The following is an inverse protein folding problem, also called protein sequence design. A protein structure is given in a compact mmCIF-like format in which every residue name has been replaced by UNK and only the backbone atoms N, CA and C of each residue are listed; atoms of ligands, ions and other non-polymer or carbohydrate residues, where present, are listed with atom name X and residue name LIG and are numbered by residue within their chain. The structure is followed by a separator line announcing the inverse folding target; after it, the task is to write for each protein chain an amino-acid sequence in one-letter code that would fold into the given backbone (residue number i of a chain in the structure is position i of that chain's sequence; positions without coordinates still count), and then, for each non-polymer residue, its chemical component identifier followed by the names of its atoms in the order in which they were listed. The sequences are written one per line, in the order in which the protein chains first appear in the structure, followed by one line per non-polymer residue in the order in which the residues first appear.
data_IF_302321000877
#
_entry.id   IF_302321000877
#
_cell.length_a   1.000
_cell.length_b   1.000
_cell.length_c   1.000
_cell.angle_alpha   90.00
_cell.angle_beta   90.00
_cell.angle_gamma   90.00
#
_symmetry.space_group_name_H-M   'P 1'
#
loop_
_entity.id
_entity.type
_entity.pdbx_description
1 polymer ?
#
# COMPACT_ATOMS: atom_id res chain seq x y z
N UNK A 1 14.91 37.05 11.90
CA UNK A 1 13.55 36.60 11.10
C UNK A 1 13.53 36.21 9.89
N UNK A 2 15.12 36.12 9.34
CA UNK A 2 15.18 35.88 7.73
C UNK A 2 15.28 34.13 7.85
N UNK A 3 16.23 33.61 8.87
CA UNK A 3 16.16 31.91 8.63
C UNK A 3 15.27 31.02 9.14
N UNK A 4 14.40 31.75 9.59
CA UNK A 4 13.04 30.64 10.05
C UNK A 4 12.18 30.05 8.68
N UNK A 5 12.47 30.81 8.00
CA UNK A 5 11.59 30.93 6.38
C UNK A 5 12.45 29.97 5.00
N UNK A 6 13.82 30.41 5.46
CA UNK A 6 14.76 29.33 4.14
C UNK A 6 14.79 28.38 4.78
N UNK A 7 15.11 27.57 6.68
CA UNK A 7 15.01 26.72 6.70
C UNK A 7 13.35 25.75 6.22
N UNK A 8 12.41 26.53 6.46
CA UNK A 8 11.34 25.49 5.87
C UNK A 8 11.10 25.59 4.67
N UNK A 9 11.52 26.58 3.89
CA UNK A 9 11.75 25.97 2.36
C UNK A 9 12.64 25.02 1.82
N UNK A 10 13.43 24.99 2.34
CA UNK A 10 14.92 23.79 2.44
C UNK A 10 13.87 22.11 2.99
N UNK A 11 13.66 22.11 4.30
CA UNK A 11 12.56 20.82 4.52
C UNK A 11 11.56 20.86 3.67
N UNK A 12 10.59 21.70 3.24
CA UNK A 12 9.57 21.42 2.09
C UNK A 12 10.43 20.80 0.83
N UNK A 13 11.39 21.20 0.45
CA UNK A 13 12.55 20.63 -0.67
C UNK A 13 12.76 19.44 -0.44
N UNK A 14 13.32 19.08 0.77
CA UNK A 14 13.83 17.49 1.27
C UNK A 14 12.65 17.17 1.01
N UNK A 15 11.53 17.08 1.92
CA UNK A 15 10.28 16.25 1.55
C UNK A 15 9.74 15.68 0.52
N UNK A 16 9.73 16.21 -0.52
CA UNK A 16 9.25 16.35 -1.64
C UNK A 16 10.64 15.77 -2.28
N UNK A 17 11.54 15.78 -2.54
CA UNK A 17 12.53 15.14 -3.52
C UNK A 17 12.53 13.70 -3.46
N UNK A 18 12.13 13.03 -3.38
CA UNK A 18 11.97 11.35 -3.78
C UNK A 18 10.59 11.29 -4.88
N UNK A 19 9.54 12.25 -4.35
CA UNK A 19 8.84 12.69 -5.58
C UNK A 19 8.94 13.06 -6.85
N UNK A 20 9.46 14.63 -6.33
CA UNK A 20 9.55 15.14 -7.85
C UNK A 20 10.86 14.44 -8.51
N UNK A 21 11.77 13.45 -8.25
CA UNK A 21 12.40 12.30 -8.84
C UNK A 21 11.48 11.39 -9.37
N UNK A 22 10.44 10.38 -8.89
CA UNK A 22 10.11 9.77 -9.84
C UNK A 22 9.03 10.31 -10.92
N UNK A 23 8.50 11.33 -10.73
CA UNK A 23 7.29 11.89 -11.59
C UNK A 23 8.68 12.97 -12.90
N UNK A 24 9.57 12.70 -12.51
CA UNK A 24 10.46 13.50 -13.50
C UNK A 24 10.64 12.11 -14.24
N UNK A 25 11.32 11.51 -13.75
CA UNK A 25 11.56 10.13 -14.78
C UNK A 25 10.37 9.38 -15.24
N UNK A 26 9.18 9.75 -14.80
CA UNK A 26 7.84 9.09 -15.05
C UNK A 26 7.46 10.05 -16.61
N UNK A 27 7.67 11.19 -15.93
CA UNK A 27 7.52 12.49 -17.67
C UNK A 27 8.68 12.06 -18.87
N UNK A 28 9.88 11.53 -18.35
CA UNK A 28 10.75 11.70 -19.23
C UNK A 28 10.62 10.42 -19.96
N UNK A 29 10.34 9.28 -19.25
CA UNK A 29 10.22 7.70 -19.82
C UNK A 29 8.61 7.58 -20.46
N UNK A 30 7.63 8.46 -20.21
CA UNK A 30 6.46 8.81 -21.23
C UNK A 30 6.92 9.18 -22.71
N UNK A 31 7.30 10.42 -22.78
CA UNK A 31 8.59 10.94 -23.89
C UNK A 31 9.28 10.26 -24.72
N UNK A 32 10.54 8.97 -24.04
CA UNK A 32 11.60 8.52 -24.66
C UNK A 32 10.39 7.11 -25.47
N UNK A 33 9.88 6.83 -24.78
CA UNK A 33 9.04 5.29 -25.01
C UNK A 33 8.34 5.35 -26.30
N UNK A 34 7.87 6.23 -26.39
CA UNK A 34 7.44 6.24 -28.03
C UNK A 34 8.18 6.59 -29.31
N UNK A 35 9.68 7.21 -29.05
CA UNK A 35 10.81 7.55 -30.00
C UNK A 35 11.53 6.05 -29.96
N UNK A 36 11.55 5.51 -28.66
CA UNK A 36 11.97 4.08 -28.87
C UNK A 36 11.51 3.08 -29.31
N UNK A 37 10.15 3.39 -29.92
CA UNK A 37 9.36 2.24 -30.77
C UNK A 37 10.17 2.30 -32.18
N UNK A 38 10.61 3.37 -32.87
CA UNK A 38 11.16 3.75 -33.67
C UNK A 38 11.96 2.85 -34.48
N UNK A 39 12.08 1.97 -35.51
CA UNK A 39 13.31 1.94 -36.01
C UNK A 39 14.66 2.67 -35.96
N UNK A 40 16.10 1.75 -35.22
CA UNK A 40 17.09 2.64 -35.13
C UNK A 40 17.54 3.40 -36.93
N UNK A 41 17.07 2.48 -37.54
CA UNK A 41 17.15 3.13 -39.38
C UNK A 41 16.46 4.40 -39.48
N UNK A 42 15.55 4.94 -38.95
CA UNK A 42 15.25 5.96 -39.33
C UNK A 42 15.74 7.32 -38.23
N UNK A 43 15.73 7.03 -36.71
CA UNK A 43 16.69 7.64 -36.23
C UNK A 43 17.91 7.95 -36.03
N UNK A 44 19.15 8.99 -36.73
CA UNK A 44 20.69 9.45 -36.80
C UNK A 44 20.75 9.64 -35.25
N UNK A 45 19.46 10.03 -34.17
CA UNK A 45 20.41 10.54 -33.24
C UNK A 45 19.49 9.75 -32.29
N UNK A 46 19.95 9.22 -31.34
CA UNK A 46 19.76 8.60 -29.84
C UNK A 46 18.08 9.16 -29.09
N UNK A 47 17.00 8.69 -29.01
CA UNK A 47 15.92 9.05 -28.72
C UNK A 47 15.82 9.60 -27.52
N UNK A 48 16.87 9.98 -26.53
CA UNK A 48 17.23 10.59 -25.52
C UNK A 48 17.29 12.20 -25.67
N UNK A 49 17.90 12.41 -26.93
CA UNK A 49 18.45 14.03 -26.72
C UNK A 49 17.11 14.72 -27.60
N UNK A 50 16.36 13.81 -28.70
CA UNK A 50 15.11 13.88 -28.80
C UNK A 50 13.85 14.84 -27.82
N UNK A 51 14.20 13.62 -26.78
CA UNK A 51 13.29 14.28 -25.64
C UNK A 51 13.33 15.69 -25.03
N UNK A 52 14.43 15.64 -24.60
CA UNK A 52 15.30 16.66 -24.31
C UNK A 52 15.39 17.70 -25.22
N UNK A 53 15.33 18.01 -26.04
CA UNK A 53 14.95 19.00 -27.24
C UNK A 53 13.37 19.66 -26.74
N UNK A 54 12.54 18.47 -26.71
CA UNK A 54 11.10 18.55 -26.22
C UNK A 54 11.42 19.13 -24.88
N UNK A 55 11.75 18.46 -23.77
CA UNK A 55 11.91 19.26 -22.60
C UNK A 55 12.35 20.61 -22.39
N UNK A 56 13.34 20.47 -23.10
CA UNK A 56 13.72 22.31 -23.34
C UNK A 56 13.10 23.02 -23.76
N UNK A 57 12.48 22.98 -25.21
CA UNK A 57 11.34 23.83 -25.58
C UNK A 57 10.10 23.90 -24.79
N UNK A 58 9.68 22.74 -23.98
CA UNK A 58 8.49 22.70 -23.20
C UNK A 58 8.65 24.13 -21.89
N UNK A 59 9.91 23.56 -21.14
CA UNK A 59 10.44 24.54 -20.21
C UNK A 59 10.70 25.94 -20.97
N UNK A 60 11.42 25.90 -21.70
CA UNK A 60 11.51 27.54 -22.44
C UNK A 60 10.22 28.41 -22.26
N UNK A 61 8.73 27.69 -23.13
CA UNK A 61 7.63 28.24 -23.18
C UNK A 61 7.11 28.32 -21.51
N UNK A 62 6.99 27.37 -20.55
CA UNK A 62 6.34 27.47 -19.19
C UNK A 62 7.03 28.63 -18.57
N UNK A 63 9.04 29.16 -19.21
CA UNK A 63 9.32 30.17 -18.45
C UNK A 63 8.83 31.53 -18.70
N UNK A 64 8.40 31.65 -20.24
CA UNK A 64 7.65 32.79 -20.81
C UNK A 64 6.27 33.18 -20.09
N UNK A 65 5.76 31.67 -19.66
CA UNK A 65 4.30 31.54 -18.92
C UNK A 65 4.35 32.09 -17.34
N UNK A 66 5.68 31.71 -17.11
CA UNK A 66 6.18 32.56 -15.72
C UNK A 66 6.24 33.86 -15.64
N UNK A 67 6.52 34.96 -16.34
CA UNK A 67 6.28 36.38 -16.33
C UNK A 67 5.07 36.69 -16.61
N UNK A 68 4.12 36.02 -17.01
CA UNK A 68 2.86 36.79 -17.34
C UNK A 68 2.13 36.00 -15.52
N UNK A 69 2.59 35.73 -14.61
CA UNK A 69 2.02 35.18 -13.53
C UNK A 69 2.57 35.46 -12.32
N UNK A 70 2.79 37.22 -12.45
CA UNK A 70 3.25 38.18 -11.28
C UNK A 70 4.35 37.66 -10.53
N UNK A 71 4.90 36.65 -10.48
CA UNK A 71 5.66 35.74 -9.67
C UNK A 71 7.18 37.27 -9.39
N UNK A 72 7.39 36.95 -8.40
CA UNK A 72 8.95 37.81 -7.86
C UNK A 72 9.92 37.72 -8.88
N UNK A 73 10.62 38.73 -9.52
CA UNK A 73 11.71 38.83 -10.06
C UNK A 73 12.99 37.67 -9.74
N UNK A 74 13.27 37.15 -8.67
CA UNK A 74 13.87 36.52 -7.80
C UNK A 74 13.82 35.22 -8.51
N UNK A 75 12.64 34.98 -8.09
CA UNK A 75 12.15 33.51 -8.61
C UNK A 75 12.04 32.85 -10.18
N UNK A 76 11.68 33.91 -10.76
CA UNK A 76 12.42 33.77 -12.61
C UNK A 76 13.75 34.04 -12.76
N UNK A 77 14.41 34.37 -12.22
CA UNK A 77 16.00 34.94 -12.26
C UNK A 77 15.99 33.39 -11.98
N UNK A 78 15.97 32.55 -10.85
CA UNK A 78 16.23 31.74 -10.25
C UNK A 78 15.66 30.17 -11.27
N UNK A 79 14.74 30.27 -12.21
CA UNK A 79 14.32 29.21 -12.69
C UNK A 79 15.35 29.57 -14.17
N UNK A 80 15.59 30.72 -14.40
CA UNK A 80 16.06 30.86 -16.15
C UNK A 80 17.69 30.35 -15.83
N UNK A 81 18.17 30.37 -14.34
CA UNK A 81 19.11 30.30 -14.26
C UNK A 81 19.70 28.65 -14.74
N UNK A 82 18.75 28.19 -13.35
CA UNK A 82 18.93 26.05 -13.33
C UNK A 82 18.15 25.98 -15.47
N UNK A 83 17.68 26.33 -15.73
CA UNK A 83 17.45 25.80 -16.74
C UNK A 83 18.88 26.26 -17.80
N UNK A 84 19.26 27.15 -17.54
CA UNK A 84 20.79 27.63 -18.74
C UNK A 84 21.71 26.62 -18.15
N UNK A 85 21.85 26.10 -16.60
CA UNK A 85 22.54 25.27 -16.66
C UNK A 85 22.09 23.84 -16.73
N UNK A 86 20.63 23.59 -17.16
CA UNK A 86 20.88 22.44 -17.30
C UNK A 86 20.97 22.18 -18.47
N UNK A 87 20.94 22.98 -19.55
CA UNK A 87 20.83 22.54 -20.98
C UNK A 87 22.36 22.45 -20.80
N UNK A 88 23.19 23.93 -20.30
CA UNK A 88 24.60 24.16 -20.82
C UNK A 88 25.42 22.68 -20.08
N UNK A 89 24.96 21.96 -19.14
CA UNK A 89 26.02 20.90 -18.97
C UNK A 89 25.46 19.79 -19.63
N UNK A 90 24.69 19.96 -20.86
CA UNK A 90 24.36 19.23 -20.79
C UNK A 90 25.10 18.66 -22.56
N UNK A 91 25.18 19.95 -23.46
CA UNK A 91 25.55 20.94 -24.24
C UNK A 91 27.26 20.40 -24.34
N UNK A 92 27.97 20.33 -23.29
CA UNK A 92 29.20 20.67 -23.08
C UNK A 92 29.85 19.08 -22.38
N UNK A 93 28.94 18.32 -21.55
CA UNK A 93 29.50 17.38 -20.91
C UNK A 93 28.76 16.12 -21.28
N UNK A 94 28.03 15.66 -22.12
CA UNK A 94 26.98 14.79 -22.24
C UNK A 94 26.83 13.76 -21.31
N UNK A 95 26.44 14.41 -20.15
CA UNK A 95 25.75 13.36 -18.90
C UNK A 95 23.91 13.44 -19.62
N UNK A 96 23.44 11.68 -19.49
CA UNK A 96 22.23 12.14 -19.65
C UNK A 96 21.87 11.38 -18.60
N UNK A 97 22.47 11.78 -17.15
CA UNK A 97 21.91 12.07 -15.88
C UNK A 97 21.00 13.16 -15.56
N UNK A 98 21.70 14.45 -16.27
CA UNK A 98 20.69 15.89 -15.66
C UNK A 98 19.62 15.83 -16.43
N UNK A 99 19.34 15.37 -17.89
CA UNK A 99 17.94 15.10 -18.32
C UNK A 99 17.10 14.11 -17.41
N UNK A 100 17.50 13.27 -16.73
CA UNK A 100 16.48 12.87 -15.59
C UNK A 100 15.75 13.61 -14.84
N UNK A 101 16.37 14.83 -14.34
CA UNK A 101 15.71 15.59 -13.35
C UNK A 101 15.53 16.97 -14.14
N UNK A 102 15.92 17.27 -15.55
CA UNK A 102 15.38 18.01 -16.06
C UNK A 102 13.48 18.87 -15.56
N UNK A 103 12.43 17.58 -16.17
CA UNK A 103 11.24 17.93 -15.90
C UNK A 103 11.31 18.40 -14.25
N UNK A 104 12.20 18.19 -13.12
CA UNK A 104 12.17 18.68 -11.94
C UNK A 104 11.36 20.07 -11.65
N UNK A 105 12.83 20.69 -12.19
CA UNK A 105 12.33 22.57 -12.52
C UNK A 105 10.08 22.58 -13.01
N UNK A 106 10.15 22.61 -13.81
CA UNK A 106 8.84 22.25 -13.84
C UNK A 106 8.00 21.76 -12.83
N UNK A 107 8.38 20.59 -12.71
CA UNK A 107 7.30 20.55 -11.55
C UNK A 107 7.47 21.17 -10.15
N UNK A 108 8.44 21.49 -9.64
CA UNK A 108 9.10 22.29 -8.41
C UNK A 108 7.99 23.43 -8.69
N UNK A 109 7.98 24.63 -9.70
CA UNK A 109 7.10 25.83 -10.01
C UNK A 109 5.44 25.19 -10.11
N UNK A 110 5.16 24.13 -10.68
CA UNK A 110 3.84 24.16 -10.38
C UNK A 110 3.44 23.53 -8.95
N UNK A 111 4.31 23.06 -8.69
CA UNK A 111 3.69 22.64 -7.35
C UNK A 111 3.40 23.62 -6.52
N UNK A 112 4.45 25.06 -6.27
CA UNK A 112 4.48 26.10 -5.82
C UNK A 112 3.48 27.38 -6.22
N UNK A 113 3.60 27.28 -7.37
CA UNK A 113 2.44 28.09 -8.15
C UNK A 113 1.43 27.70 -8.11
N UNK A 114 0.51 26.75 -9.02
CA UNK A 114 -0.08 26.47 -9.92
C UNK A 114 -1.57 26.24 -8.35
N UNK A 115 -2.95 26.71 -8.74
CA UNK A 115 -3.93 26.99 -7.81
C UNK A 115 -4.40 25.85 -8.37
N UNK A 116 -3.99 24.47 -9.29
CA UNK A 116 -4.53 23.44 -9.25
C UNK A 116 -3.77 22.20 -8.39
N UNK A 117 -2.75 22.67 -7.44
CA UNK A 117 -2.24 21.89 -6.70
C UNK A 117 -2.49 21.74 -5.25
N UNK A 118 -3.24 22.57 -4.78
CA UNK A 118 -3.43 23.40 -3.45
C UNK A 118 -3.66 21.96 -2.39
N UNK A 119 -4.47 21.05 -3.17
CA UNK A 119 -4.35 19.94 -1.85
C UNK A 119 -3.25 18.84 -1.73
N UNK A 120 -2.05 18.90 -2.78
CA UNK A 120 -1.17 18.18 -2.85
C UNK A 120 0.12 19.52 -1.90
N UNK A 121 -0.27 20.29 -1.98
CA UNK A 121 0.73 21.79 -1.18
C UNK A 121 0.15 21.53 0.09
N UNK A 122 -1.10 21.28 0.98
CA UNK A 122 -1.82 21.04 2.01
C UNK A 122 -1.17 19.96 2.71
N UNK A 123 -0.97 19.60 2.15
CA UNK A 123 -0.99 17.36 1.93
C UNK A 123 0.78 17.29 2.80
N UNK A 124 1.94 18.24 2.00
CA UNK A 124 3.08 18.36 2.27
C UNK A 124 3.37 19.04 3.43
N UNK A 125 2.67 20.22 3.31
CA UNK A 125 3.27 21.13 4.40
C UNK A 125 2.66 20.69 5.65
N UNK A 126 1.37 20.30 5.51
CA UNK A 126 1.27 19.09 6.86
C UNK A 126 2.01 18.39 7.48
N UNK A 127 2.85 17.24 6.08
CA UNK A 127 3.46 16.15 6.49
C UNK A 127 4.86 16.39 6.60
N UNK A 128 5.59 17.38 6.25
CA UNK A 128 6.85 18.11 6.17
C UNK A 128 7.61 17.32 6.88
N UNK A 129 7.28 17.48 8.43
CA UNK A 129 8.65 17.06 9.18
C UNK A 129 8.43 15.50 9.07
N UNK A 130 7.86 15.05 9.19
CA UNK A 130 7.05 13.21 9.00
C UNK A 130 7.97 12.88 7.58
N UNK A 131 7.79 14.02 6.30
CA UNK A 131 7.85 12.89 5.57
C UNK A 131 9.77 13.32 5.13
N UNK A 132 10.62 14.72 5.45
CA UNK A 132 11.70 14.80 5.93
C UNK A 132 12.58 13.79 7.10
N UNK A 133 11.68 13.66 7.67
CA UNK A 133 11.90 12.05 8.66
C UNK A 133 12.33 10.60 8.04
N UNK A 134 10.95 10.82 7.25
CA UNK A 134 11.41 9.10 6.29
C UNK A 134 12.03 9.22 5.39
N UNK A 135 12.45 10.08 4.86
CA UNK A 135 13.68 10.46 3.60
C UNK A 135 14.40 10.60 4.70
N UNK A 136 15.42 10.89 5.85
CA UNK A 136 16.54 10.87 6.57
C UNK A 136 16.88 9.74 7.15
N UNK A 137 15.68 8.85 7.49
CA UNK A 137 15.39 7.57 8.13
C UNK A 137 16.27 6.85 7.32
N UNK A 138 15.76 6.66 5.92
CA UNK A 138 15.98 6.22 4.76
C UNK A 138 17.46 6.07 4.34
N UNK A 139 17.65 7.23 4.12
CA UNK A 139 18.82 7.51 3.33
C UNK A 139 19.86 7.07 4.35
N UNK A 140 19.56 7.15 5.75
CA UNK A 140 20.67 6.48 6.54
C UNK A 140 20.39 4.76 6.69
N UNK A 141 19.29 4.32 6.47
CA UNK A 141 19.15 3.02 6.95
C UNK A 141 19.97 2.50 5.60
N UNK A 142 19.46 2.85 4.14
CA UNK A 142 20.46 2.23 2.72
C UNK A 142 21.42 2.63 3.07
N UNK A 143 22.16 3.59 3.45
CA UNK A 143 24.13 4.33 3.38
C UNK A 143 24.61 3.20 4.83
N UNK A 144 23.74 3.30 6.07
CA UNK A 144 24.50 2.28 6.72
C UNK A 144 24.39 0.69 6.56
N UNK A 145 23.46 0.55 5.88
CA UNK A 145 23.33 -0.76 5.70
C UNK A 145 24.48 -1.18 4.23
N UNK A 146 24.89 -0.62 3.44
CA UNK A 146 25.94 -0.63 2.59
C UNK A 146 27.22 -0.80 2.91
N UNK A 147 27.56 0.42 4.06
CA UNK A 147 28.46 0.45 4.88
C UNK A 147 28.82 -1.22 6.10
N UNK A 148 27.46 -1.51 6.38
CA UNK A 148 27.80 -2.81 7.17
C UNK A 148 28.33 -3.83 5.78
N UNK A 149 27.60 -4.20 4.78
CA UNK A 149 28.23 -5.00 3.66
C UNK A 149 29.64 -4.93 3.50
N UNK A 150 30.23 -2.98 3.39
CA UNK A 150 31.33 -3.10 2.78
C UNK A 150 32.48 -3.55 4.07
N UNK A 151 31.80 -3.67 5.34
CA UNK A 151 32.69 -4.10 6.87
C UNK A 151 32.67 -5.19 6.72
N UNK A 152 31.60 -6.13 6.52
CA UNK A 152 31.74 -7.64 7.21
C UNK A 152 32.50 -8.39 5.75
N UNK A 153 32.61 -7.82 4.40
CA UNK A 153 33.39 -8.50 3.27
C UNK A 153 34.95 -8.31 3.32
N UNK A 154 35.06 -6.95 3.84
CA UNK A 154 36.45 -6.49 4.54
C UNK A 154 37.13 -7.22 5.66
N UNK A 155 35.73 -8.14 6.69
CA UNK A 155 36.78 -8.61 7.78
C UNK A 155 36.20 -9.94 7.69
N UNK A 156 35.83 -10.28 6.47
CA UNK A 156 35.48 -12.03 6.41
C UNK A 156 35.88 -13.08 7.59
N UNK A 157 37.42 -12.70 7.26
CA UNK A 157 38.16 -14.26 7.76
C UNK A 157 38.28 -13.99 9.32
N UNK A 158 38.38 -12.82 9.47
CA UNK A 158 38.44 -11.83 11.54
C UNK A 158 36.52 -12.81 12.16
N UNK A 159 35.77 -12.38 11.60
CA UNK A 159 34.27 -13.00 11.75
C UNK A 159 34.32 -14.48 11.60
N UNK A 160 34.62 -15.03 10.48
CA UNK A 160 34.95 -16.49 10.61
C UNK A 160 35.66 -17.39 11.93
N UNK A 161 36.91 -16.65 11.67
CA UNK A 161 37.57 -16.77 12.96
C UNK A 161 37.31 -16.98 14.23
N UNK A 162 36.48 -15.83 15.20
CA UNK A 162 35.69 -15.36 15.68
C UNK A 162 34.90 -16.47 16.52
N UNK A 163 33.79 -16.69 15.28
CA UNK A 163 32.67 -17.61 15.16
C UNK A 163 33.49 -18.89 15.39
N UNK A 164 34.22 -19.41 15.09
CA UNK A 164 34.86 -20.83 14.98
C UNK A 164 35.15 -20.84 16.72
N UNK A 165 35.60 -20.26 17.53
CA UNK A 165 36.38 -20.03 18.69
C UNK A 165 34.82 -20.27 19.53
N UNK A 166 33.68 -19.54 19.53
CA UNK A 166 32.89 -19.91 20.57
C UNK A 166 31.99 -21.62 20.81
N UNK A 167 31.91 -21.77 21.71
CA UNK A 167 31.07 -23.47 21.77
C UNK A 167 30.26 -23.44 21.86
N UNK A 168 29.88 -22.82 20.69
CA UNK A 168 28.33 -23.09 20.01
C UNK A 168 28.33 -23.39 19.22
N UNK A 169 27.32 -24.50 18.42
CA UNK A 169 27.31 -25.31 16.62
C UNK A 169 27.44 -23.55 15.96
N UNK A 170 27.95 -23.60 14.63
CA UNK A 170 27.69 -22.53 13.93
C UNK A 170 26.49 -22.67 13.18
N UNK A 171 25.34 -23.97 13.20
CA UNK A 171 24.54 -24.34 12.77
C UNK A 171 23.78 -23.48 13.72
N UNK A 172 23.73 -23.44 14.50
CA UNK A 172 22.48 -22.54 16.16
C UNK A 172 22.84 -21.36 15.80
N UNK A 173 24.14 -21.23 15.68
CA UNK A 173 24.62 -19.66 15.92
C UNK A 173 23.86 -19.12 14.81
N UNK A 174 24.11 -18.96 13.63
CA UNK A 174 23.81 -19.18 12.44
C UNK A 174 21.70 -19.00 12.24
N UNK A 175 21.13 -20.10 12.96
CA UNK A 175 19.82 -19.78 12.93
C UNK A 175 19.52 -19.08 14.26
N UNK A 176 19.62 -18.38 15.06
CA UNK A 176 19.81 -17.79 16.44
C UNK A 176 19.70 -15.96 15.76
N UNK A 177 21.20 -16.30 15.19
CA UNK A 177 21.18 -14.72 14.02
C UNK A 177 20.52 -14.44 13.35
N UNK A 178 19.79 -15.47 12.15
CA UNK A 178 19.12 -15.40 11.27
C UNK A 178 17.31 -14.71 12.22
N UNK A 179 17.19 -15.48 13.20
CA UNK A 179 16.03 -15.36 13.93
C UNK A 179 15.85 -13.52 14.07
N UNK A 180 16.99 -13.37 14.90
CA UNK A 180 17.42 -11.80 15.74
C UNK A 180 17.25 -11.19 14.33
N UNK A 181 18.03 -11.16 13.14
CA UNK A 181 18.09 -9.98 12.28
C UNK A 181 16.42 -9.90 11.63
N UNK A 182 16.11 -11.18 11.61
CA UNK A 182 14.45 -11.37 10.87
C UNK A 182 13.47 -10.31 12.14
N UNK A 183 13.67 -10.42 13.44
CA UNK A 183 12.80 -9.79 14.27
C UNK A 183 13.12 -8.15 14.70
N UNK A 184 14.82 -7.87 14.55
CA UNK A 184 14.92 -6.15 14.33
C UNK A 184 14.56 -5.67 12.72
N UNK A 185 14.72 -6.51 11.22
CA UNK A 185 14.08 -6.18 10.26
C UNK A 185 12.58 -6.07 9.94
N UNK A 186 12.08 -6.57 10.91
CA UNK A 186 10.50 -6.87 10.11
C UNK A 186 9.96 -6.14 11.79
N UNK A 187 10.53 -6.00 12.85
CA UNK A 187 9.43 -5.98 14.12
C UNK A 187 10.16 -4.56 14.54
N UNK A 188 11.16 -4.75 15.07
CA UNK A 188 11.60 -3.19 16.31
C UNK A 188 11.82 -2.05 15.44
N UNK A 189 12.14 -1.99 14.27
CA UNK A 189 12.58 -0.80 13.04
C UNK A 189 11.33 -0.42 12.41
N UNK A 190 10.59 -1.36 11.46
CA UNK A 190 9.21 -0.83 11.52
C UNK A 190 8.59 -0.19 12.46
N UNK A 191 8.45 -0.59 13.92
CA UNK A 191 7.75 -0.02 15.03
C UNK A 191 8.32 0.86 15.65
N UNK A 192 9.93 1.34 15.26
CA UNK A 192 10.62 2.47 15.72
C UNK A 192 10.02 3.87 14.30
N UNK A 193 10.48 3.84 13.16
CA UNK A 193 10.04 4.24 12.20
C UNK A 193 8.64 4.57 12.51
N UNK A 194 7.61 3.55 12.65
CA UNK A 194 6.17 4.03 12.31
C UNK A 194 5.90 4.76 13.50
N UNK A 195 5.92 4.33 14.85
CA UNK A 195 5.70 5.23 15.58
C UNK A 195 6.03 6.53 15.60
N UNK A 196 7.49 6.46 15.51
CA UNK A 196 8.34 8.02 15.54
C UNK A 196 7.26 9.10 14.08
N UNK A 197 7.02 8.47 13.49
CA UNK A 197 6.28 9.34 11.96
C UNK A 197 4.96 9.99 12.73
N UNK A 198 4.12 8.84 13.53
CA UNK A 198 2.62 9.69 13.90
C UNK A 198 3.18 10.72 15.21
N UNK A 199 4.19 10.28 15.37
CA UNK A 199 4.29 11.39 16.77
C UNK A 199 4.71 12.54 16.46
N UNK A 200 5.61 12.83 15.66
CA UNK A 200 6.09 14.14 14.64
C UNK A 200 5.26 14.49 14.10
N UNK A 201 4.27 13.75 13.41
CA UNK A 201 2.91 14.49 12.20
C UNK A 201 2.06 15.29 13.58
N UNK A 202 1.41 14.83 14.14
CA UNK A 202 0.94 14.82 15.71
C UNK A 202 1.73 16.07 16.41
N UNK A 203 2.82 15.89 16.42
CA UNK A 203 3.63 17.34 17.24
C UNK A 203 4.13 18.38 16.18
N UNK A 204 3.65 18.22 15.09
CA UNK A 204 3.95 19.32 14.05
C UNK A 204 2.35 20.17 14.29
N UNK A 205 1.70 19.30 13.60
CA UNK A 205 0.08 19.73 13.34
C UNK A 205 -0.17 20.20 14.95
N UNK A 206 0.15 20.15 16.14
CA UNK A 206 -0.46 20.54 17.27
C UNK A 206 -2.04 19.43 17.46
N UNK A 207 -1.82 18.20 17.60
CA UNK A 207 -3.06 16.97 17.21
C UNK A 207 -2.57 16.57 18.70
N UNK A 208 -3.90 16.27 19.43
CA UNK A 208 -3.87 16.11 20.94
C UNK A 208 -5.03 14.79 20.92
N UNK A 209 -4.69 13.43 21.75
CA UNK A 209 -5.53 12.54 21.75
C UNK A 209 -6.73 13.11 22.63
N UNK A 210 -8.02 13.47 21.70
CA UNK A 210 -9.07 13.57 22.48
C UNK A 210 -9.71 12.28 23.46
N UNK A 211 -10.32 12.63 24.23
CA UNK A 211 -11.27 11.36 25.12
C UNK A 211 -12.09 10.88 24.50
N UNK A 212 -11.63 9.15 24.88
CA UNK A 212 -12.34 8.42 24.29
C UNK A 212 -11.78 8.08 23.07
N UNK A 213 -10.52 8.52 22.12
CA UNK A 213 -10.32 8.36 20.63
C UNK A 213 -8.78 7.94 20.99
N UNK A 214 -8.43 6.98 20.08
CA UNK A 214 -7.26 6.58 20.21
C UNK A 214 -6.56 6.46 18.47
N UNK A 215 -5.40 6.56 18.47
CA UNK A 215 -4.51 6.77 17.14
C UNK A 215 -4.01 5.30 17.04
N UNK A 216 -4.28 4.09 17.47
CA UNK A 216 -3.77 2.62 16.98
C UNK A 216 -4.03 2.52 15.37
N UNK A 217 -5.08 2.64 15.00
CA UNK A 217 -5.24 2.25 13.60
C UNK A 217 -3.63 3.00 12.44
N UNK A 218 -3.56 4.14 12.91
CA UNK A 218 -2.67 4.95 11.77
C UNK A 218 -1.48 4.21 12.52
N UNK A 219 -1.17 4.41 13.49
CA UNK A 219 0.48 3.47 14.30
C UNK A 219 0.38 2.66 13.27
N UNK A 220 -0.21 1.28 12.89
CA UNK A 220 0.05 -0.09 12.83
C UNK A 220 -0.43 -0.04 11.51
N UNK A 221 -1.05 1.08 10.39
CA UNK A 221 -0.71 1.47 9.21
C UNK A 221 0.85 2.23 8.62
N UNK A 222 0.91 2.83 9.42
CA UNK A 222 2.35 3.37 9.69
C UNK A 222 3.58 2.55 9.80
N UNK A 223 3.05 1.60 10.80
CA UNK A 223 4.48 0.28 10.67
C UNK A 223 3.82 -0.66 9.29
N UNK A 224 2.80 -0.68 9.25
CA UNK A 224 3.13 -1.46 7.66
C UNK A 224 3.65 -0.65 6.37
N UNK A 225 3.46 0.19 6.51
CA UNK A 225 4.08 1.08 5.39
C UNK A 225 5.75 1.12 5.88
N UNK A 226 6.10 1.06 6.77
CA UNK A 226 7.48 1.20 7.75
C UNK A 226 8.35 -0.41 7.11
N UNK A 227 7.25 -1.02 7.45
CA UNK A 227 7.55 -2.40 7.07
C UNK A 227 7.66 -2.97 5.56
N UNK A 228 6.23 -3.01 4.78
CA UNK A 228 6.68 -2.33 3.55
C UNK A 228 8.18 -1.84 2.69
N UNK A 229 8.24 -0.84 3.17
CA UNK A 229 9.76 -0.17 2.81
C UNK A 229 10.76 -0.51 3.72
N UNK A 230 11.18 -1.03 4.58
CA UNK A 230 12.21 -2.22 4.75
C UNK A 230 12.26 -3.03 3.70
N UNK A 231 11.26 -4.21 3.55
CA UNK A 231 10.76 -5.10 2.56
C UNK A 231 11.76 -4.81 1.65
N UNK A 232 11.33 -3.78 0.47
CA UNK A 232 11.30 -3.31 -0.65
C UNK A 232 12.73 -3.09 -0.42
N UNK A 233 13.57 -2.38 0.57
CA UNK A 233 14.98 -2.20 0.59
C UNK A 233 15.47 -3.38 0.39
N UNK A 234 15.56 -4.31 1.51
CA UNK A 234 16.46 -5.77 1.66
C UNK A 234 16.36 -6.15 0.60
N UNK A 235 15.16 -6.28 -0.60
CA UNK A 235 14.93 -7.41 -1.93
C UNK A 235 15.75 -6.39 -2.74
N UNK A 236 15.86 -5.09 -2.89
CA UNK A 236 16.73 -4.51 -3.69
C UNK A 236 18.46 -5.06 -3.45
N UNK A 237 18.71 -4.64 -2.19
CA UNK A 237 19.53 -5.49 -1.08
C UNK A 237 20.71 -6.21 -1.92
N UNK A 238 19.83 -7.63 -1.95
CA UNK A 238 19.85 -8.92 -2.37
C UNK A 238 20.36 -8.92 -3.81
N UNK A 239 19.73 -8.37 -4.68
CA UNK A 239 20.11 -7.69 -6.22
C UNK A 239 21.24 -6.98 -6.36
N UNK A 240 21.98 -6.24 -5.21
CA UNK A 240 22.84 -4.89 -5.63
C UNK A 240 24.11 -5.09 -5.45
N UNK A 241 24.77 -5.12 -5.44
CA UNK A 241 26.33 -5.44 -5.21
C UNK A 241 27.51 -4.18 -4.35
N UNK A 242 26.90 -2.76 -5.28
CA UNK A 242 27.67 -1.89 -4.64
C UNK A 242 26.99 -0.66 -4.92
N UNK A 243 26.95 0.98 -4.19
CA UNK A 243 26.30 1.54 -4.36
C UNK A 243 26.78 2.33 -6.03
N UNK A 244 26.11 2.45 -6.90
CA UNK A 244 26.42 2.84 -8.31
C UNK A 244 24.83 3.83 -8.37
N UNK A 245 25.15 4.45 -9.29
CA UNK A 245 24.16 5.67 -9.64
C UNK A 245 23.03 5.21 -9.69
N UNK A 246 22.60 4.35 -10.65
CA UNK A 246 21.60 3.73 -11.04
C UNK A 246 20.63 2.82 -9.50
N UNK A 247 21.52 2.24 -8.65
CA UNK A 247 20.91 1.95 -7.35
C UNK A 247 20.86 3.12 -6.49
N UNK A 248 20.90 3.91 -6.32
CA UNK A 248 20.84 5.02 -6.00
C UNK A 248 19.18 5.86 -6.23
N UNK A 249 19.34 5.79 -7.67
CA UNK A 249 17.62 6.02 -8.04
C UNK A 249 16.76 4.99 -7.96
N UNK A 250 17.23 3.37 -7.53
CA UNK A 250 15.85 2.53 -7.38
C UNK A 250 15.68 2.93 -5.69
N UNK A 251 16.34 3.54 -5.39
CA UNK A 251 16.13 3.35 -3.61
C UNK A 251 14.99 4.96 -3.69
N UNK A 252 15.88 5.79 -4.42
CA UNK A 252 15.15 7.18 -4.50
C UNK A 252 13.52 6.87 -5.33
N UNK A 253 13.46 5.87 -5.82
CA UNK A 253 12.05 5.33 -6.60
C UNK A 253 11.62 5.28 -5.04
N UNK A 254 12.06 3.72 -4.53
CA UNK A 254 11.34 3.58 -3.62
C UNK A 254 11.12 3.85 -2.32
N UNK A 255 11.73 5.10 -2.11
CA UNK A 255 11.37 6.04 -0.59
C UNK A 255 10.40 7.25 -0.93
N UNK A 256 9.46 7.21 -2.14
CA UNK A 256 8.42 7.74 -3.11
C UNK A 256 6.75 7.11 -2.85
N UNK A 257 7.34 6.13 -2.38
CA UNK A 257 6.28 5.19 -2.43
C UNK A 257 5.97 5.10 -0.73
N UNK A 258 6.68 5.58 -0.17
CA UNK A 258 6.53 6.01 1.48
C UNK A 258 5.16 7.40 1.92
N UNK A 259 6.06 8.37 0.60
CA UNK A 259 5.15 9.36 0.48
C UNK A 259 4.04 8.99 -0.14
N UNK A 260 3.37 7.88 -0.69
CA UNK A 260 2.09 7.87 -1.68
C UNK A 260 1.63 7.05 -0.16
N UNK A 261 1.88 6.02 0.29
CA UNK A 261 1.33 5.32 1.56
C UNK A 261 1.03 6.28 2.96
N UNK A 262 2.06 7.28 2.89
CA UNK A 262 1.84 8.25 4.62
C UNK A 262 0.20 8.56 3.99
N UNK A 263 0.03 8.86 3.27
CA UNK A 263 -1.41 9.38 2.45
C UNK A 263 -2.45 8.81 3.27
N UNK A 264 -2.44 6.91 3.54
CA UNK A 264 -3.68 6.59 4.41
C UNK A 264 -3.61 6.47 6.00
N UNK A 265 -2.66 7.34 6.24
CA UNK A 265 -1.47 7.24 7.98
C UNK A 265 -2.89 8.89 8.08
N UNK A 266 -2.32 9.63 7.41
CA UNK A 266 -2.17 11.68 7.98
C UNK A 266 -3.94 11.46 8.09
N UNK A 267 -4.79 11.39 7.25
CA UNK A 267 -6.00 11.11 6.24
C UNK A 267 -6.69 10.55 8.20
N UNK A 268 -6.42 9.69 8.26
CA UNK A 268 -6.63 8.82 10.08
C UNK A 268 -6.52 9.52 10.84
N UNK A 269 -5.09 10.51 11.11
CA UNK A 269 -4.99 11.16 12.14
C UNK A 269 -5.75 12.58 12.05
N UNK A 270 -5.68 13.37 11.15
CA UNK A 270 -6.19 14.59 11.15
C UNK A 270 -7.83 14.80 11.11
N UNK A 271 -8.41 13.21 11.14
CA UNK A 271 -10.02 13.03 11.78
C UNK A 271 -10.13 13.35 13.53
N UNK A 272 -8.55 13.48 13.91
CA UNK A 272 -8.49 12.98 15.53
C UNK A 272 -8.46 12.06 16.25
N UNK A 273 -8.26 11.18 15.49
CA UNK A 273 -8.57 9.72 15.66
C UNK A 273 -9.49 8.88 15.89
N UNK A 274 -9.60 7.80 16.10
CA UNK A 274 -10.69 6.92 15.63
C UNK A 274 -11.41 6.39 17.84
N UNK A 275 -12.46 6.49 17.65
CA UNK A 275 -13.58 5.85 18.66
C UNK A 275 -12.72 4.55 19.46
N UNK A 276 -12.38 4.16 20.05
CA UNK A 276 -11.64 3.60 21.11
C UNK A 276 -12.69 1.64 21.03
N UNK A 277 -13.91 2.10 21.02
CA UNK A 277 -14.54 0.70 20.88
C UNK A 277 -15.14 0.48 19.99
N UNK A 278 -15.19 1.35 18.95
CA UNK A 278 -15.35 1.25 17.52
C UNK A 278 -13.79 0.28 17.46
N UNK A 279 -12.81 0.85 17.46
CA UNK A 279 -11.40 -0.05 16.96
C UNK A 279 -10.94 -1.25 17.69
N UNK A 280 -11.41 -1.86 18.98
CA UNK A 280 -11.56 -2.70 19.58
C UNK A 280 -12.81 -3.16 18.95
N UNK A 281 -13.94 -3.18 19.02
CA UNK A 281 -14.92 -3.88 18.10
C UNK A 281 -14.43 -4.29 16.19
N UNK A 282 -13.83 -3.71 15.82
CA UNK A 282 -13.44 -3.99 14.48
C UNK A 282 -12.26 -5.12 14.89
N UNK A 283 -11.24 -4.90 15.28
CA UNK A 283 -10.40 -5.61 15.60
C UNK A 283 -10.87 -7.20 16.27
N UNK A 284 -11.87 -7.21 16.53
CA UNK A 284 -12.35 -8.47 17.19
C UNK A 284 -13.04 -9.15 16.22
N UNK A 285 -13.60 -8.28 15.19
CA UNK A 285 -14.30 -9.03 13.96
C UNK A 285 -13.41 -9.29 13.00
N UNK A 286 -12.34 -8.76 12.62
CA UNK A 286 -10.94 -9.32 11.97
C UNK A 286 -10.24 -10.16 12.84
N UNK A 287 -10.29 -10.38 13.71
CA UNK A 287 -9.86 -12.07 14.84
C UNK A 287 -10.92 -12.79 14.71
N UNK A 288 -12.14 -12.55 14.49
CA UNK A 288 -13.20 -13.88 14.43
C UNK A 288 -13.49 -14.14 12.98
N UNK A 289 -12.93 -12.87 11.72
CA UNK A 289 -12.97 -13.77 10.55
C UNK A 289 -11.93 -14.13 9.99
N UNK A 290 -10.33 -14.12 10.87
CA UNK A 290 -9.33 -14.96 10.64
C UNK A 290 -9.60 -16.44 11.06
N UNK A 291 -10.02 -16.28 12.09
CA UNK A 291 -10.41 -18.16 12.93
C UNK A 291 -11.82 -18.40 11.87
N UNK A 292 -12.44 -17.83 11.43
CA UNK A 292 -13.56 -18.43 10.58
C UNK A 292 -12.65 -18.62 8.83
N UNK A 293 -11.58 -18.34 8.67
CA UNK A 293 -10.74 -18.59 7.56
C UNK A 293 -10.43 -19.99 7.55
N UNK A 294 -9.48 -19.98 8.66
CA UNK A 294 -8.66 -21.23 9.14
C UNK A 294 -9.28 -22.21 9.52
N UNK A 295 -10.89 -22.07 9.89
CA UNK A 295 -11.70 -23.51 10.04
C UNK A 295 -12.20 -23.18 8.62
N UNK A 296 -12.63 -22.74 7.80
CA UNK A 296 -13.34 -22.83 6.55
C UNK A 296 -12.15 -23.45 5.59
N UNK A 297 -10.85 -23.84 5.88
CA UNK A 297 -9.81 -24.21 5.52
C UNK A 297 -9.40 -25.77 5.80
N UNK A 298 -9.91 -25.62 7.12
CA UNK A 298 -9.49 -27.16 7.66
C UNK A 298 -10.82 -27.75 7.55
N UNK A 299 -11.73 -28.06 7.53
CA UNK A 299 -13.58 -28.45 7.67
C UNK A 299 -14.32 -27.87 7.12
N UNK A 300 -13.74 -27.49 5.71
CA UNK A 300 -14.62 -27.14 4.38
C UNK A 300 -15.86 -27.62 4.31
N UNK A 301 -16.44 -28.56 3.75
CA UNK A 301 -18.32 -29.30 4.03
C UNK A 301 -18.43 -29.02 5.37
N UNK A 302 -17.92 -29.05 6.22
CA UNK A 302 -19.14 -29.36 7.82
C UNK A 302 -19.12 -27.05 8.02
N UNK A 303 -18.01 -26.88 7.72
CA UNK A 303 -18.42 -25.28 7.68
C UNK A 303 -19.32 -24.61 6.81
N UNK A 304 -19.33 -25.19 5.63
CA UNK A 304 -20.28 -24.98 4.75
C UNK A 304 -21.45 -25.12 4.88
N UNK A 305 -21.87 -26.68 6.13
CA UNK A 305 -23.12 -27.11 5.97
C UNK A 305 -23.93 -26.17 7.11
N UNK A 306 -22.36 -25.42 8.64
CA UNK A 306 -22.99 -25.13 9.41
C UNK A 306 -23.24 -23.32 8.83
N UNK A 307 -22.90 -22.84 8.05
CA UNK A 307 -22.80 -21.72 7.57
C UNK A 307 -24.51 -21.44 6.74
N UNK A 308 -24.47 -22.44 5.77
CA UNK A 308 -25.95 -22.38 5.36
C UNK A 308 -27.24 -22.31 5.83
N UNK A 309 -26.92 -22.77 7.48
CA UNK A 309 -28.45 -22.15 7.96
C UNK A 309 -28.26 -21.02 8.90
N UNK A 310 -26.68 -20.57 9.25
CA UNK A 310 -26.10 -19.71 10.45
C UNK A 310 -26.25 -18.29 9.35
N UNK A 311 -25.49 -18.07 8.35
CA UNK A 311 -25.50 -16.75 7.56
C UNK A 311 -26.66 -16.46 7.05
N UNK A 312 -27.44 -16.94 6.44
CA UNK A 312 -28.98 -16.81 5.74
C UNK A 312 -30.12 -16.84 6.46
N UNK A 313 -30.48 -17.47 7.67
CA UNK A 313 -30.86 -17.19 8.38
C UNK A 313 -30.96 -16.72 9.89
N UNK A 314 -30.08 -17.17 10.77
CA UNK A 314 -29.68 -16.52 11.77
C UNK A 314 -29.54 -15.64 12.18
N UNK A 315 -28.27 -15.28 11.39
CA UNK A 315 -28.17 -13.90 11.69
C UNK A 315 -28.72 -12.85 11.22
N UNK A 316 -29.57 -13.02 10.14
CA UNK A 316 -30.94 -11.88 9.85
C UNK A 316 -31.70 -11.86 11.10
N UNK A 317 -31.86 -12.28 11.97
CA UNK A 317 -32.54 -13.13 12.98
C UNK A 317 -32.22 -12.19 13.98
N UNK A 318 -31.06 -12.44 14.34
CA UNK A 318 -30.09 -12.18 15.54
C UNK A 318 -29.88 -10.51 15.68
N UNK A 319 -29.74 -10.22 14.53
CA UNK A 319 -29.81 -8.81 13.90
C UNK A 319 -30.98 -7.84 14.01
N UNK A 320 -32.24 -8.29 13.25
CA UNK A 320 -33.51 -8.25 13.76
C UNK A 320 -34.31 -8.19 15.10
N UNK A 321 -33.34 -8.72 16.09
CA UNK A 321 -34.14 -8.44 17.69
C UNK A 321 -33.06 -8.27 18.02
N UNK A 322 -31.90 -7.51 18.07
CA UNK A 322 -30.65 -7.32 19.09
C UNK A 322 -31.41 -6.12 20.03
N UNK A 323 -32.28 -5.61 19.93
CA UNK A 323 -32.64 -4.41 20.65
C UNK A 323 -33.89 -5.45 21.45
N UNK A 324 -34.76 -6.43 21.59
CA UNK A 324 -34.70 -6.85 22.56
C UNK A 324 -34.31 -7.63 23.90
N UNK A 325 -33.10 -7.39 23.88
CA UNK A 325 -31.85 -8.03 24.79
C UNK A 325 -31.53 -6.74 25.60
N UNK A 326 -32.08 -5.44 25.58
CA UNK A 326 -31.20 -4.50 26.12
C UNK A 326 -32.71 -4.01 27.37
N UNK A 327 -32.25 -4.62 28.53
CA UNK A 327 -33.19 -4.56 29.54
C UNK A 327 -34.09 -3.47 30.22
N UNK A 328 -33.92 -2.39 29.42
CA UNK A 328 -34.42 -1.05 29.37
C UNK A 328 -34.67 -0.02 28.53
N UNK A 329 -34.60 -0.69 27.39
CA UNK A 329 -35.15 -0.11 26.07
C UNK A 329 -36.47 -0.69 25.72
N UNK A 330 -37.09 0.70 25.37
CA UNK A 330 -38.76 0.21 24.64
C UNK A 330 -38.36 -0.72 23.64
N UNK A 331 -39.24 -0.92 23.49
CA UNK A 331 -39.13 -2.39 22.34
C UNK A 331 -39.30 -1.69 21.08
N UNK A 332 -38.59 -0.97 20.44
CA UNK A 332 -38.25 -0.68 18.96
C UNK A 332 -38.67 -2.03 17.75
N UNK A 333 -39.51 -1.61 17.18
CA UNK A 333 -40.45 -2.24 15.63
C UNK A 333 -39.00 -1.71 14.74
N UNK A 334 -38.30 -2.52 13.93
CA UNK A 334 -37.58 -2.56 13.03
C UNK A 334 -37.95 -1.67 11.96
N UNK A 335 -37.28 -0.62 11.86
CA UNK A 335 -38.09 0.58 10.80
C UNK A 335 -37.64 -0.30 9.22
N UNK A 336 -38.53 0.54 7.99
CA UNK A 336 -38.05 -0.30 6.95
C UNK A 336 -36.58 0.14 6.22
N UNK A 337 -36.23 1.22 6.83
CA UNK A 337 -34.49 0.82 6.56
C UNK A 337 -33.97 -0.37 6.98
N UNK A 338 -34.22 -0.89 8.29
CA UNK A 338 -33.57 -1.80 9.17
C UNK A 338 -34.50 -3.63 8.20
N UNK A 339 -35.59 -3.39 7.83
CA UNK A 339 -35.70 -4.23 7.29
C UNK A 339 -35.55 -4.61 5.75
N UNK A 340 -35.37 -3.71 5.29
CA UNK A 340 -34.65 -3.67 4.02
C UNK A 340 -32.82 -4.25 3.94
N UNK A 341 -32.47 -3.74 4.84
CA UNK A 341 -30.62 -4.29 4.96
C UNK A 341 -30.80 -5.48 5.50
N UNK A 342 -32.06 -6.07 6.41
CA UNK A 342 -31.87 -7.98 6.92
C UNK A 342 -32.10 -8.42 5.62
N UNK A 343 -33.37 -7.96 4.62
CA UNK A 343 -33.73 -8.64 3.63
C UNK A 343 -32.45 -8.42 2.34
N UNK A 344 -31.59 -7.30 2.29
CA UNK A 344 -30.40 -7.68 1.52
C UNK A 344 -29.50 -8.34 2.37
N UNK A 345 -28.98 -8.55 3.12
CA UNK A 345 -28.11 -9.15 4.16
C UNK A 345 -28.42 -11.10 4.20
N UNK A 346 -29.64 -11.10 3.75
CA UNK A 346 -30.40 -12.38 3.90
C UNK A 346 -29.71 -12.96 2.28
N UNK A 347 -30.55 -12.51 1.19
CA UNK A 347 -29.95 -12.50 -0.28
C UNK A 347 -28.12 -12.91 -0.29
N UNK A 348 -27.72 -11.91 0.25
CA UNK A 348 -26.06 -11.48 -0.21
C UNK A 348 -25.33 -12.95 0.67
N UNK A 349 -26.25 -13.48 1.85
CA UNK A 349 -25.47 -14.32 2.67
C UNK A 349 -25.91 -15.64 2.04
N UNK A 350 -26.91 -15.71 1.09
CA UNK A 350 -27.57 -16.95 0.77
C UNK A 350 -26.48 -17.03 -0.43
N UNK A 351 -26.39 -15.64 -1.29
CA UNK A 351 -25.79 -15.64 -2.67
C UNK A 351 -24.37 -16.28 -2.73
N UNK A 352 -24.04 -15.79 -1.40
CA UNK A 352 -22.30 -15.70 -1.43
C UNK A 352 -22.20 -17.39 -0.97
N UNK A 353 -22.82 -17.75 -0.27
CA UNK A 353 -22.54 -19.25 0.23
C UNK A 353 -23.01 -20.14 -1.00
N UNK A 354 -24.33 -20.09 -1.38
CA UNK A 354 -24.53 -20.57 -2.77
C UNK A 354 -23.54 -20.74 -4.17
N UNK A 355 -22.62 -19.18 -4.29
CA UNK A 355 -21.35 -19.60 -5.17
C UNK A 355 -20.61 -20.02 -5.01
N UNK A 356 -19.87 -19.86 -3.48
CA UNK A 356 -18.72 -20.66 -2.46
C UNK A 356 -18.93 -22.50 -2.64
N UNK A 357 -20.86 -23.23 -2.74
CA UNK A 357 -20.85 -24.02 -2.40
C UNK A 357 -20.37 -24.80 -4.29
N UNK A 358 -20.92 -23.74 -5.32
CA UNK A 358 -20.48 -24.16 -6.55
C UNK A 358 -19.61 -24.75 -6.62
N UNK A 359 -18.90 -23.11 -6.09
CA UNK A 359 -17.46 -23.35 -6.90
C UNK A 359 -16.24 -24.77 -5.89
N UNK A 360 -17.08 -24.93 -4.73
CA UNK A 360 -16.40 -25.86 -4.06
C UNK A 360 -16.54 -27.07 -4.63
N UNK A 361 -17.81 -27.67 -5.09
CA UNK A 361 -18.52 -28.70 -4.51
C UNK A 361 -17.99 -29.25 -6.96
N UNK A 362 -18.05 -28.49 -7.72
CA UNK A 362 -17.69 -28.06 -8.72
C UNK A 362 -16.22 -28.89 -9.29
N UNK A 363 -15.59 -28.71 -8.30
CA UNK A 363 -14.26 -28.39 -8.04
C UNK A 363 -13.54 -29.77 -6.95
N UNK A 364 -14.40 -30.26 -6.67
CA UNK A 364 -14.16 -31.58 -5.54
C UNK A 364 -14.08 -32.93 -6.01
N UNK A 365 -13.23 -33.40 -6.08
CA UNK A 365 -13.04 -35.15 -6.65
C UNK A 365 -13.03 -35.57 -5.21
N UNK A 366 -14.03 -37.21 -5.12
CA UNK A 366 -13.72 -37.70 -4.28
C UNK A 366 -12.76 -38.57 -5.05
N UNK A 367 -11.35 -39.17 -4.15
CA UNK A 367 -10.58 -39.69 -4.20
C UNK A 367 -10.30 -41.12 -3.57
N UNK A 368 -10.20 -42.75 -3.43
CA UNK A 368 -10.08 -43.37 -2.95
C UNK A 368 -8.60 -43.33 -2.39
N UNK A 369 -8.26 -42.93 -1.45
CA UNK A 369 -6.61 -43.43 -1.23
C UNK A 369 -6.85 -44.30 0.58
N UNK A 370 -5.88 -45.03 0.71
CA UNK A 370 -6.26 -45.84 2.08
C UNK A 370 -7.34 -46.38 2.64
N UNK A 371 -8.28 -46.78 2.04
CA UNK A 371 -9.62 -47.07 2.48
C UNK A 371 -10.52 -45.96 3.09
N UNK A 372 -9.92 -44.56 3.18
CA UNK A 372 -11.05 -43.46 3.57
C UNK A 372 -11.33 -42.87 1.93
N UNK A 373 -12.62 -42.26 1.72
CA UNK A 373 -12.98 -41.39 0.80
C UNK A 373 -12.35 -39.56 1.43
N UNK A 374 -11.04 -39.57 0.59
CA UNK A 374 -10.67 -38.23 0.82
C UNK A 374 -12.06 -37.09 -0.47
N UNK A 375 -12.01 -36.11 -0.04
CA UNK A 375 -12.05 -35.21 -0.71
C UNK A 375 -11.29 -34.01 -1.28
N UNK A 376 -11.31 -33.97 -2.50
CA UNK A 376 -10.10 -33.15 -2.74
C UNK A 376 -10.32 -31.74 -3.70
N UNK A 377 -10.24 -31.02 -3.56
CA UNK A 377 -10.78 -29.80 -3.86
C UNK A 377 -9.65 -29.50 -5.32
N UNK A 378 -9.92 -29.77 -6.39
CA UNK A 378 -8.99 -29.44 -7.27
C UNK A 378 -8.36 -27.98 -7.73
N UNK A 379 -9.16 -26.76 -7.56
CA UNK A 379 -9.22 -25.78 -7.67
C UNK A 379 -8.31 -25.03 -6.28
N UNK A 380 -8.87 -25.62 -5.21
CA UNK A 380 -7.88 -25.23 -4.04
C UNK A 380 -6.13 -25.63 -4.71
N UNK A 381 -6.21 -26.95 -4.81
CA UNK A 381 -4.72 -27.52 -5.45
C UNK A 381 -4.17 -26.97 -6.59
N UNK A 382 -4.62 -26.56 -7.68
CA UNK A 382 -4.45 -26.11 -8.25
C UNK A 382 -3.79 -24.48 -8.02
N UNK A 383 -4.74 -23.59 -7.08
CA UNK A 383 -4.53 -22.15 -6.89
C UNK A 383 -2.74 -22.29 -5.90
N UNK A 384 -2.83 -23.31 -5.47
CA UNK A 384 -2.35 -23.74 -4.29
C UNK A 384 -0.68 -23.93 -5.19
N UNK A 385 -0.11 -24.78 -6.16
CA UNK A 385 0.34 -25.37 -6.70
C UNK A 385 0.89 -23.92 -8.25
N UNK A 386 -0.09 -23.16 -8.00
CA UNK A 386 0.37 -21.62 -9.17
C UNK A 386 0.74 -20.86 -7.99
N UNK A 387 0.89 -21.01 -7.00
CA UNK A 387 1.84 -20.21 -5.69
C UNK A 387 2.47 -20.98 -5.05
N UNK A 388 2.78 -22.05 -5.18
CA UNK A 388 3.87 -22.85 -3.96
C UNK A 388 4.86 -22.60 -5.38
N UNK A 389 6.56 -22.12 -4.72
CA UNK A 389 7.92 -22.12 -5.07
C UNK A 389 8.27 -22.52 -4.54
N UNK A 390 8.15 -23.71 -3.50
CA UNK A 390 8.88 -24.59 -2.52
C UNK A 390 8.84 -23.95 -1.43
N UNK A 391 8.67 -23.23 -0.90
CA UNK A 391 9.20 -21.92 0.60
C UNK A 391 8.22 -21.92 1.34
N UNK A 392 7.08 -22.25 0.74
CA UNK A 392 6.05 -21.84 1.76
C UNK A 392 4.92 -23.03 2.34
N UNK A 393 4.71 -22.64 3.74
CA UNK A 393 3.56 -23.98 4.48
C UNK A 393 2.68 -24.13 3.57
N UNK A 394 2.18 -25.23 3.18
CA UNK A 394 1.00 -25.68 2.88
C UNK A 394 -0.06 -24.97 3.28
N UNK A 395 0.19 -25.15 4.56
CA UNK A 395 -1.24 -24.72 5.62
C UNK A 395 -1.34 -23.23 5.03
N UNK A 396 -0.36 -22.21 5.05
CA UNK A 396 -0.13 -20.60 5.04
C UNK A 396 -1.38 -20.64 3.63
N UNK A 397 -0.32 -21.55 2.21
CA UNK A 397 -1.51 -21.16 1.21
C UNK A 397 -2.38 -21.95 0.88
N UNK A 398 -2.55 -23.35 1.87
CA UNK A 398 -4.21 -23.09 1.77
C UNK A 398 -5.45 -22.37 2.67
N UNK A 399 -5.06 -21.68 3.85
CA UNK A 399 -5.49 -20.24 4.40
C UNK A 399 -6.04 -19.48 2.94
N UNK A 400 -4.87 -18.55 3.03
CA UNK A 400 -4.55 -17.83 1.49
C UNK A 400 -5.44 -18.18 0.08
N UNK A 401 -5.44 -19.54 0.01
CA UNK A 401 -6.33 -19.74 -1.53
C UNK A 401 -7.70 -19.72 -1.20
N UNK A 402 -8.06 -20.58 0.29
CA UNK A 402 -9.54 -20.75 0.55
C UNK A 402 -10.06 -18.99 0.58
N UNK A 403 -9.04 -18.08 1.14
CA UNK A 403 -9.35 -16.32 1.33
C UNK A 403 -9.88 -15.90 0.08
N UNK A 404 -8.70 -16.30 -1.00
CA UNK A 404 -9.23 -15.95 -2.49
C UNK A 404 -10.24 -16.36 -3.27
N UNK A 405 -10.84 -17.63 -2.94
CA UNK A 405 -11.75 -18.30 -3.08
C UNK A 405 -13.09 -17.14 -2.77
N UNK A 406 -13.13 -17.32 -1.39
CA UNK A 406 -14.35 -16.32 -0.71
C UNK A 406 -14.74 -14.43 -1.63
N UNK A 407 -13.53 -14.14 -1.67
CA UNK A 407 -13.44 -12.82 -1.87
C UNK A 407 -13.89 -13.02 -3.60
N UNK A 408 -13.71 -14.06 -4.04
CA UNK A 408 -14.31 -14.01 -5.62
C UNK A 408 -15.68 -14.51 -5.75
N UNK A 409 -16.71 -15.10 -4.45
CA UNK A 409 -17.84 -15.59 -4.51
C UNK A 409 -18.54 -14.76 -3.96
N UNK A 410 -17.68 -13.35 -2.75
CA UNK A 410 -18.77 -12.76 -2.29
C UNK A 410 -19.00 -11.51 -3.89
N UNK A 411 -18.20 -11.39 -4.93
CA UNK A 411 -18.33 -10.69 -5.65
C UNK A 411 -18.93 -11.15 -6.87
N UNK A 412 -18.87 -12.36 -6.73
CA UNK A 412 -20.18 -12.82 -7.96
C UNK A 412 -21.74 -12.77 -6.90
N UNK A 413 -21.26 -12.62 -5.66
CA UNK A 413 -22.61 -12.65 -4.95
C UNK A 413 -23.34 -11.97 -4.78
N UNK A 414 -22.54 -10.31 -5.04
CA UNK A 414 -22.86 -9.40 -5.07
C UNK A 414 -24.03 -8.71 -6.16
N UNK A 415 -23.12 -9.07 -7.28
CA UNK A 415 -23.49 -9.12 -8.87
C UNK A 415 -25.05 -9.65 -8.65
N UNK A 416 -25.17 -11.23 -8.26
CA UNK A 416 -26.54 -11.89 -8.21
C UNK A 416 -27.05 -11.49 -7.45
N UNK A 417 -26.80 -10.88 -6.23
CA UNK A 417 -27.99 -10.30 -5.17
C UNK A 417 -28.19 -9.01 -5.91
N UNK A 418 -27.96 -8.37 -6.95
CA UNK A 418 -28.47 -7.40 -6.89
C UNK A 418 -29.79 -7.44 -8.64
N UNK A 419 -29.32 -8.44 -9.55
CA UNK A 419 -29.95 -9.02 -10.14
C UNK A 419 -31.63 -9.50 -10.01
N UNK A 420 -30.98 -10.75 -8.60
CA UNK A 420 -32.37 -11.25 -8.47
C UNK A 420 -33.29 -10.44 -7.57
N UNK A 421 -33.12 -9.42 -6.81
CA UNK A 421 -33.78 -8.37 -6.33
C UNK A 421 -34.31 -7.28 -7.26
N UNK A 422 -33.50 -7.08 -8.11
CA UNK A 422 -34.27 -6.50 -9.19
C UNK A 422 -35.25 -7.13 -10.57
N UNK A 423 -35.29 -8.68 -10.92
CA UNK A 423 -36.00 -9.55 -11.14
C UNK A 423 -37.14 -9.56 -10.03
N UNK A 424 -37.10 -10.10 -8.58
CA UNK A 424 -38.41 -10.05 -8.01
C UNK A 424 -38.82 -8.87 -7.92
N UNK A 425 -38.38 -7.57 -7.83
CA UNK A 425 -39.04 -6.37 -7.64
C UNK A 425 -39.74 -6.25 -8.87
N UNK A 426 -39.62 -6.44 -9.94
CA UNK A 426 -40.18 -6.84 -11.94
C UNK A 426 -41.42 -7.30 -11.67
N UNK A 427 -41.00 -8.76 -10.96
CA UNK A 427 -42.26 -9.34 -10.87
C UNK A 427 -43.31 -9.31 -9.86
N UNK A 428 -43.17 -8.59 -9.20
CA UNK A 428 -43.96 -8.82 -7.68
C UNK A 428 -44.60 -7.76 -7.08
N UNK A 429 -43.37 -6.30 -7.30
CA UNK A 429 -43.80 -4.89 -7.22
C UNK A 429 -44.73 -4.26 -8.44
N UNK A 430 -43.98 -4.61 -9.68
CA UNK A 430 -44.63 -3.87 -10.64
C UNK A 430 -45.89 -4.10 -11.48
N UNK A 431 -46.28 -5.34 -10.79
CA UNK A 431 -47.33 -5.92 -10.77
C UNK A 431 -48.25 -5.90 -9.26
N UNK A 432 -48.07 -5.05 -8.74
CA UNK A 432 -48.67 -4.65 -7.47
C UNK A 432 -50.06 -4.79 -6.69
N UNK A 433 -50.88 -4.52 -7.95
CA UNK A 433 -52.44 -4.42 -7.38
C UNK A 433 -52.47 -5.99 -7.11
N UNK A 434 -51.95 -7.19 -7.52
CA UNK A 434 -52.47 -8.78 -7.43
C UNK A 434 -51.84 -9.56 -5.82
N UNK A 435 -50.83 -8.90 -5.04
CA UNK A 435 -49.62 -9.83 -4.18
C UNK A 435 -49.93 -9.04 -2.89
N UNK A 436 -49.89 -7.78 -3.09
CA UNK A 436 -49.87 -7.05 -1.95
C UNK A 436 -50.90 -6.00 -1.51
N UNK A 437 -51.54 -5.95 -0.46
CA UNK A 437 -52.55 -4.83 -0.10
C UNK A 437 -52.15 -3.60 0.19
#
# INVERSE_FOLDING_TARGET
MSGRRDEKIFLYLLALLPVIFIVSILMLASLIFPITLLPENILPVKPIYIAEIVVGILLGLYGFRLRRLQISKTFQIIYWFFLGISTGILLFLNYGFIILLQPSLFIVYSILLERRMQSFKTYFQRSRDTLVAFNLFDAFFIGSYFLLKYIIKENMNKIDSFVNELPISRSDLDLISLIFIIFLLFIFIPIFRGFLSVWIYKKQNRIFAQTGKVFWNSNIKSYGTSAISIYLYISMFFQTNSLNLSTVLIYLMLMSFTVYFWITVYEGIDRGGEDKEGVISNWVLIGLVLIFLVLLDQIESDMIGILTWFLPMLLPIFIGEVNSIIPRGYLKSPTPAMKKHIYWLQIMSFNTLFVFNIMSSLSTKQIIKNEQIEQINILKKFLVSVFDKGTSSNFTLGIFVSFIILLCSIAVAYVLSKIMIYLIRRSYIERSNRYFN
#
